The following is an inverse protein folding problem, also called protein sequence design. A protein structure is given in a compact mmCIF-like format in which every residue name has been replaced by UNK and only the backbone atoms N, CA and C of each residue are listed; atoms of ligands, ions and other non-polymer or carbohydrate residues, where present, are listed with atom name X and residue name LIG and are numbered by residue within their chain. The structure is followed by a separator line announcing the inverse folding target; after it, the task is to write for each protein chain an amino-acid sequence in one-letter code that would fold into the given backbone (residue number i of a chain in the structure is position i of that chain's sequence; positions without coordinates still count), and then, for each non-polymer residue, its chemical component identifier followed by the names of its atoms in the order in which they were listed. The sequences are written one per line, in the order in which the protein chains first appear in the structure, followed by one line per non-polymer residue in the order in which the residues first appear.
data_IF_348479495030
#
_entry.id   IF_348479495030
#
_cell.length_a   1.000
_cell.length_b   1.000
_cell.length_c   1.000
_cell.angle_alpha   90.00
_cell.angle_beta   90.00
_cell.angle_gamma   90.00
#
_symmetry.space_group_name_H-M   'P 1'
#
loop_
_entity.id
_entity.type
_entity.pdbx_description
1 polymer ?
#
# COMPACT_ATOMS: atom_id res chain seq x y z
N UNK A 1 -1.95 15.35 14.09
CA UNK A 1 -3.03 15.90 14.99
C UNK A 1 -3.75 14.88 16.36
N UNK A 2 -3.53 13.95 16.84
CA UNK A 2 -4.08 13.27 17.52
C UNK A 2 -5.52 13.25 18.56
N UNK A 3 -6.29 12.74 17.88
CA UNK A 3 -7.84 13.61 18.59
C UNK A 3 -7.87 12.35 19.61
N UNK A 4 -8.22 12.65 20.75
CA UNK A 4 -8.13 11.76 22.31
C UNK A 4 -9.28 10.48 21.81
N UNK A 5 -8.28 9.39 22.85
CA UNK A 5 -9.14 7.76 22.67
C UNK A 5 -10.56 7.57 22.38
N UNK A 6 -11.47 8.10 22.56
CA UNK A 6 -12.46 8.07 22.29
C UNK A 6 -13.15 7.86 20.99
N UNK A 7 -12.39 8.22 19.77
CA UNK A 7 -12.88 8.32 18.53
C UNK A 7 -11.67 7.88 17.36
N UNK A 8 -11.57 6.83 17.93
CA UNK A 8 -11.23 6.00 16.60
C UNK A 8 -11.49 5.76 15.73
N UNK A 9 -12.87 5.85 15.25
CA UNK A 9 -13.83 5.88 13.90
C UNK A 9 -13.11 7.06 12.95
N UNK A 10 -13.46 8.24 13.95
CA UNK A 10 -13.18 9.69 13.31
C UNK A 10 -11.61 9.39 12.72
N UNK A 11 -10.59 9.33 13.69
CA UNK A 11 -8.97 9.00 13.14
C UNK A 11 -8.75 8.59 12.29
N UNK A 12 -9.46 7.30 11.91
CA UNK A 12 -8.58 6.51 10.68
C UNK A 12 -9.58 7.08 9.54
N UNK A 13 -10.92 7.70 9.29
CA UNK A 13 -11.87 8.79 8.35
C UNK A 13 -10.87 9.58 8.12
N UNK A 14 -10.33 10.32 9.07
CA UNK A 14 -9.30 11.46 8.69
C UNK A 14 -8.21 10.93 8.54
N UNK A 15 -7.50 10.21 8.42
CA UNK A 15 -5.84 9.45 7.80
C UNK A 15 -6.90 8.53 6.02
N UNK A 16 -7.77 8.37 6.34
CA UNK A 16 -8.36 7.94 5.06
C UNK A 16 -8.62 9.28 4.19
N UNK A 17 -9.01 10.11 4.45
CA UNK A 17 -9.40 11.11 3.58
C UNK A 17 -7.96 12.18 3.30
N UNK A 18 -7.47 11.84 4.05
CA UNK A 18 -5.70 12.34 3.61
C UNK A 18 -5.12 11.33 2.84
N UNK A 19 -5.28 10.12 2.64
CA UNK A 19 -4.38 9.18 1.93
C UNK A 19 -5.51 9.51 0.25
N UNK A 20 -6.91 9.24 0.35
CA UNK A 20 -7.37 9.59 -1.12
C UNK A 20 -7.01 10.95 -1.58
N UNK A 21 -7.03 12.71 -0.83
CA UNK A 21 -6.16 13.37 -1.10
C UNK A 21 -5.15 13.45 -1.79
N UNK A 22 -4.19 13.06 -1.05
CA UNK A 22 -2.77 12.47 -1.91
C UNK A 22 -3.02 11.89 -3.02
N UNK A 23 -3.46 10.86 -3.46
CA UNK A 23 -3.78 9.60 -4.29
C UNK A 23 -4.35 10.75 -5.03
N UNK A 24 -5.27 11.39 -5.11
CA UNK A 24 -5.48 12.65 -6.44
C UNK A 24 -4.41 13.37 -6.90
N UNK A 25 -3.83 13.53 -5.55
CA UNK A 25 -2.35 14.77 -6.41
C UNK A 25 -1.66 14.14 -7.20
N UNK A 26 -1.51 12.52 -7.11
CA UNK A 26 -0.50 11.58 -7.75
C UNK A 26 -1.12 11.28 -9.15
N UNK A 27 -2.58 11.15 -9.22
CA UNK A 27 -3.20 11.19 -10.35
C UNK A 27 -2.96 12.37 -10.91
N UNK A 28 -3.50 13.03 -10.58
CA UNK A 28 -2.83 14.83 -11.21
C UNK A 28 -1.53 14.82 -11.52
N UNK A 29 0.00 14.63 -10.66
CA UNK A 29 0.47 14.89 -11.60
C UNK A 29 1.32 13.55 -12.74
N UNK A 30 0.43 12.49 -12.65
CA UNK A 30 0.62 11.59 -13.74
C UNK A 30 -0.53 11.65 -15.00
N UNK A 31 -1.45 12.74 -14.88
CA UNK A 31 -2.08 13.42 -15.98
C UNK A 31 -1.20 13.99 -16.75
N UNK A 32 -0.73 15.25 -15.69
CA UNK A 32 -0.04 16.26 -16.29
C UNK A 32 1.29 16.21 -17.17
N UNK A 33 2.22 14.75 -16.85
CA UNK A 33 2.77 13.98 -17.64
C UNK A 33 2.69 13.17 -18.22
N UNK A 34 1.82 12.70 -18.53
CA UNK A 34 1.42 11.67 -19.36
C UNK A 34 2.09 11.43 -20.81
N UNK A 35 2.10 12.62 -21.45
CA UNK A 35 2.52 13.12 -22.47
C UNK A 35 4.39 13.59 -22.95
N UNK A 36 5.02 13.25 -21.20
CA UNK A 36 6.23 13.81 -21.14
C UNK A 36 7.87 13.10 -21.40
N UNK A 37 7.97 13.21 -22.40
CA UNK A 37 8.93 11.88 -22.92
C UNK A 37 10.65 12.63 -22.14
N UNK A 38 10.68 14.10 -21.90
CA UNK A 38 11.68 15.07 -21.45
C UNK A 38 11.52 14.77 -19.69
N UNK A 39 11.92 13.93 -19.15
CA UNK A 39 12.22 14.31 -17.37
C UNK A 39 13.73 15.32 -17.13
N UNK A 40 13.94 15.44 -15.94
CA UNK A 40 15.16 16.04 -15.92
C UNK A 40 16.34 15.00 -15.97
N UNK A 41 16.14 13.39 -16.43
CA UNK A 41 17.06 12.62 -16.08
C UNK A 41 17.00 11.89 -17.80
N UNK A 42 16.35 12.60 -18.76
CA UNK A 42 16.17 12.15 -20.02
C UNK A 42 15.49 11.25 -20.11
N UNK A 43 14.64 10.45 -19.69
CA UNK A 43 13.95 9.28 -19.45
C UNK A 43 12.78 9.46 -19.07
N UNK A 44 11.59 8.79 -20.28
CA UNK A 44 10.25 8.82 -20.28
C UNK A 44 9.55 9.24 -18.99
N UNK A 45 8.63 9.72 -18.67
CA UNK A 45 7.43 9.69 -17.40
C UNK A 45 7.38 8.27 -17.11
N UNK A 46 7.69 7.96 -15.79
CA UNK A 46 7.57 6.89 -15.14
C UNK A 46 6.13 6.93 -14.26
N UNK A 47 5.11 6.57 -14.51
CA UNK A 47 3.62 6.35 -13.49
C UNK A 47 3.86 6.74 -12.52
N UNK A 48 3.57 7.16 -11.74
CA UNK A 48 3.82 6.80 -9.89
C UNK A 48 2.65 6.15 -9.39
N UNK A 49 2.43 5.48 -8.69
CA UNK A 49 1.41 4.78 -7.73
C UNK A 49 1.20 4.80 -6.44
N UNK A 50 0.83 4.92 -5.56
CA UNK A 50 0.68 5.29 -3.96
C UNK A 50 0.34 3.59 -3.53
N UNK A 51 1.23 2.89 -2.39
CA UNK A 51 0.68 1.72 -1.98
C UNK A 51 0.20 2.16 -0.31
N UNK A 52 -0.64 1.34 -0.36
CA UNK A 52 -1.32 1.93 1.26
C UNK A 52 -1.15 0.53 2.41
N UNK A 53 -0.68 0.75 3.26
CA UNK A 53 -0.17 -0.39 4.28
C UNK A 53 -0.65 -0.26 5.96
N UNK A 54 -1.04 -1.08 6.85
CA UNK A 54 -1.36 -0.42 7.21
C UNK A 54 -0.09 -0.69 8.17
N UNK A 55 0.11 -0.03 9.55
CA UNK A 55 1.00 -0.25 10.48
C UNK A 55 0.97 -1.43 11.50
N UNK A 56 1.85 -2.48 11.69
CA UNK A 56 2.04 -3.71 12.15
C UNK A 56 1.12 -3.16 13.53
N UNK A 57 -0.12 -3.62 14.11
CA UNK A 57 -0.82 -3.66 14.87
C UNK A 57 -0.73 -4.81 16.31
N UNK A 58 -0.98 -4.62 17.49
CA UNK A 58 -0.81 -5.93 18.08
C UNK A 58 -1.96 -6.93 17.94
N UNK A 59 -3.00 -7.03 17.04
CA UNK A 59 -3.65 -7.77 16.14
C UNK A 59 -3.17 -8.60 15.11
N UNK A 60 -2.20 -7.60 14.14
CA UNK A 60 -1.63 -8.33 13.13
C UNK A 60 -0.67 -9.03 13.69
N UNK A 61 0.15 -8.87 14.36
CA UNK A 61 1.29 -9.78 15.53
C UNK A 61 0.73 -10.85 16.15
N UNK A 62 -0.33 -10.60 16.86
CA UNK A 62 -1.14 -11.96 17.25
C UNK A 62 -1.64 -13.04 16.54
N UNK A 63 -1.92 -12.46 14.79
CA UNK A 63 -2.51 -13.22 13.89
C UNK A 63 -1.36 -13.93 13.25
N UNK A 64 0.12 -13.98 13.38
CA UNK A 64 1.09 -14.00 12.64
C UNK A 64 1.87 -15.00 13.40
N UNK A 65 1.59 -14.76 14.98
CA UNK A 65 1.84 -15.52 16.22
C UNK A 65 1.02 -16.82 15.90
N UNK A 66 -0.23 -16.20 15.61
CA UNK A 66 -1.35 -18.16 15.62
C UNK A 66 -0.74 -18.43 14.41
N UNK A 67 -0.68 -17.97 13.41
CA UNK A 67 -0.10 -18.64 12.22
C UNK A 67 1.19 -19.14 12.31
N UNK A 68 2.12 -18.91 13.01
CA UNK A 68 2.98 -19.30 13.52
C UNK A 68 3.10 -20.60 14.51
N UNK A 69 2.56 -20.65 15.64
CA UNK A 69 2.49 -21.47 16.89
C UNK A 69 1.13 -22.10 16.86
N UNK A 70 0.57 -22.16 15.60
CA UNK A 70 -0.47 -23.33 15.07
C UNK A 70 0.10 -24.36 14.25
N UNK A 71 0.87 -25.84 15.00
CA UNK A 71 0.44 -27.07 14.49
C UNK A 71 -0.78 -27.39 14.07
N UNK A 72 -0.76 -28.24 13.29
CA UNK A 72 -2.19 -28.72 12.96
C UNK A 72 -2.34 -30.30 13.51
N UNK A 73 -1.82 -30.10 14.72
CA UNK A 73 -1.34 -31.45 15.62
C UNK A 73 -2.80 -31.56 16.30
N UNK A 74 -3.76 -32.23 15.24
CA UNK A 74 -4.79 -33.04 16.01
C UNK A 74 -4.33 -33.99 16.61
N UNK A 75 -4.80 -35.21 17.74
CA UNK A 75 -4.87 -36.47 18.15
C UNK A 75 -5.75 -37.21 16.92
N UNK A 76 -6.22 -37.00 16.31
CA UNK A 76 -7.44 -37.72 15.80
C UNK A 76 -7.99 -36.56 14.65
N UNK A 77 -8.12 -37.01 13.14
CA UNK A 77 -8.63 -36.10 11.75
C UNK A 77 -9.87 -35.75 12.50
N UNK A 78 -11.01 -35.99 13.03
CA UNK A 78 -12.13 -35.85 12.99
C UNK A 78 -12.15 -34.59 14.11
N UNK A 79 -11.57 -33.86 14.83
CA UNK A 79 -11.26 -33.28 15.82
C UNK A 79 -11.11 -31.66 15.30
N UNK A 80 -11.93 -30.43 15.78
CA UNK A 80 -11.37 -29.20 15.71
C UNK A 80 -10.06 -28.75 16.62
N UNK A 81 -9.07 -28.28 16.04
CA UNK A 81 -7.95 -28.13 17.01
C UNK A 81 -8.69 -26.74 18.62
N UNK A 82 -8.68 -26.85 19.33
CA UNK A 82 -8.97 -25.82 20.45
C UNK A 82 -7.57 -24.52 19.94
N UNK A 83 -7.89 -23.63 19.92
CA UNK A 83 -6.45 -22.95 19.71
C UNK A 83 -5.90 -22.69 21.07
N UNK A 84 -5.03 -22.11 21.41
CA UNK A 84 -4.30 -22.34 22.76
C UNK A 84 -4.46 -20.88 22.89
N UNK A 85 -5.11 -20.39 23.94
CA UNK A 85 -5.29 -18.91 24.35
C UNK A 85 -3.83 -18.19 24.36
N UNK A 86 -4.21 -17.70 23.36
CA UNK A 86 -3.29 -16.26 23.41
C UNK A 86 -3.24 -15.17 24.26
N UNK A 87 -2.89 -14.99 25.42
CA UNK A 87 -2.72 -13.73 26.08
C UNK A 87 -3.30 -12.77 25.31
N UNK A 88 -4.46 -12.49 25.45
CA UNK A 88 -4.82 -10.71 24.67
C UNK A 88 -4.50 -9.94 25.80
N UNK A 89 -3.42 -9.60 24.56
CA UNK A 89 -2.63 -7.68 25.12
C UNK A 89 -3.62 -6.61 24.90
N UNK A 90 -3.94 -6.22 25.98
CA UNK A 90 -4.58 -5.14 25.74
C UNK A 90 -4.05 -4.04 24.81
N UNK A 91 -3.12 -4.15 23.87
CA UNK A 91 -2.56 -3.30 23.02
C UNK A 91 -3.62 -1.66 23.02
N UNK A 92 -3.48 -0.68 23.18
CA UNK A 92 -3.91 0.57 22.30
C UNK A 92 -4.04 0.17 21.00
N UNK A 93 -5.41 -0.50 20.25
CA UNK A 93 -5.20 -0.25 18.52
C UNK A 93 -4.56 1.33 18.02
N UNK A 94 -3.43 1.01 17.71
CA UNK A 94 -2.62 2.16 16.93
C UNK A 94 -2.88 1.68 15.15
N UNK A 95 -4.08 2.07 15.44
CA UNK A 95 -4.62 2.20 13.66
C UNK A 95 -4.01 3.30 12.76
N UNK A 96 -3.07 3.29 12.63
CA UNK A 96 -1.93 4.47 11.89
C UNK A 96 -1.67 3.53 10.45
N UNK A 97 -1.76 4.81 9.59
CA UNK A 97 -1.47 4.08 8.07
C UNK A 97 -0.39 4.70 7.43
N UNK A 98 0.30 3.77 7.00
CA UNK A 98 1.33 4.19 6.56
C UNK A 98 1.62 4.26 4.26
N UNK A 99 1.69 5.01 3.88
CA UNK A 99 1.66 4.87 2.26
C UNK A 99 2.90 5.83 1.60
N UNK A 100 3.19 4.78 0.88
CA UNK A 100 4.57 4.94 0.09
C UNK A 100 4.28 5.22 -1.65
N UNK A 101 5.20 5.86 -2.16
CA UNK A 101 5.31 6.51 -3.22
C UNK A 101 6.16 5.27 -4.11
N UNK A 102 5.35 4.94 -5.20
CA UNK A 102 6.43 3.80 -6.13
C UNK A 102 6.41 4.04 -7.55
N UNK A 103 7.05 4.04 -8.34
CA UNK A 103 7.51 4.29 -9.58
C UNK A 103 6.82 2.83 -10.35
N UNK A 104 6.28 2.67 -11.12
CA UNK A 104 5.95 2.02 -12.11
C UNK A 104 7.42 1.29 -12.98
N UNK A 105 7.88 0.10 -12.81
CA UNK A 105 8.78 -0.57 -13.16
C UNK A 105 8.63 -1.22 -14.01
N UNK A 106 7.38 -1.42 -14.93
CA UNK A 106 6.75 -2.24 -16.23
C UNK A 106 7.84 -1.04 -17.05
N UNK A 107 8.22 -1.44 -18.44
CA UNK A 107 8.98 -1.29 -19.28
C UNK A 107 6.86 -0.97 -20.31
N UNK A 108 7.41 0.33 -20.72
CA UNK A 108 5.85 0.93 -21.63
C UNK A 108 6.23 0.65 -22.49
N UNK A 109 5.19 0.22 -23.23
CA UNK A 109 5.06 0.10 -25.09
C UNK A 109 5.55 1.15 -25.67
N UNK A 110 6.92 0.72 -26.83
CA UNK A 110 7.55 1.84 -27.34
C UNK A 110 6.55 2.04 -28.87
N UNK A 111 6.08 3.67 -29.10
CA UNK A 111 5.13 3.37 -29.71
C UNK A 111 6.08 5.01 -30.80
N UNK A 112 6.03 4.48 -32.13
CA UNK A 112 7.17 5.44 -32.88
C UNK A 112 6.17 6.40 -33.15
N UNK A 113 6.27 7.90 -32.79
CA UNK A 113 5.66 9.09 -33.33
C UNK A 113 6.32 9.53 -33.91
N UNK A 114 6.51 9.99 -35.71
CA UNK A 114 7.17 10.50 -36.51
C UNK A 114 6.90 11.98 -36.47
N UNK A 115 6.20 12.46 -35.57
CA UNK A 115 5.91 14.26 -35.46
C UNK A 115 6.81 14.19 -34.37
N UNK A 116 7.79 13.73 -33.78
CA UNK A 116 8.13 13.91 -32.31
C UNK A 116 9.70 14.06 -32.26
N UNK A 117 10.45 14.47 -31.86
CA UNK A 117 11.97 14.94 -32.59
C UNK A 117 13.09 14.11 -31.80
N UNK A 118 12.23 13.28 -30.94
CA UNK A 118 13.37 12.12 -30.10
C UNK A 118 12.99 10.77 -30.52
N UNK A 119 11.94 10.44 -31.55
CA UNK A 119 11.73 9.68 -31.94
C UNK A 119 12.42 8.73 -32.99
N UNK A 120 12.80 7.14 -32.32
CA UNK A 120 13.45 6.45 -33.31
C UNK A 120 13.23 5.11 -34.03
N UNK A 121 13.62 4.69 -35.06
CA UNK A 121 13.25 3.87 -35.90
C UNK A 121 12.20 2.98 -34.80
N UNK A 122 12.51 2.34 -33.88
CA UNK A 122 11.93 1.55 -33.51
C UNK A 122 10.64 2.02 -32.56
N UNK A 123 10.97 3.15 -31.99
CA UNK A 123 9.61 3.67 -31.88
C UNK A 123 10.02 4.87 -30.19
#
# INVERSE_FOLDING_TARGET
MKIGGEYSGFNISAKGMSVQRRKMNLIAENIANADNIRTEEGKPYQRKYMVISQKNNLFTQNLDIQKSIIPLAVTNANHIALPGAAPMAAGTADTDLNFEEKLDNKVGDVIYMPDNPDADEDG
#
